data_IF_427637974474
#
_entry.id   IF_427637974474
#
_cell.length_a   1.000
_cell.length_b   1.000
_cell.length_c   1.000
_cell.angle_alpha   90.00
_cell.angle_beta   90.00
_cell.angle_gamma   90.00
#
_symmetry.space_group_name_H-M   'P 1'
#
loop_
_entity.id
_entity.type
_entity.pdbx_description
1 polymer ?
#
# COMPACT_ATOMS: atom_id res chain seq x y z
N UNK A 1 -35.03 23.21 -39.18
CA UNK A 1 -35.32 23.39 -37.87
C UNK A 1 -34.94 21.70 -37.31
N UNK A 2 -36.01 20.55 -37.72
CA UNK A 2 -35.69 19.30 -37.73
C UNK A 2 -34.06 18.79 -37.82
N UNK A 3 -33.59 19.14 -38.83
CA UNK A 3 -31.94 18.58 -39.12
C UNK A 3 -31.18 19.01 -37.75
N UNK A 4 -31.16 20.50 -37.52
CA UNK A 4 -30.48 21.25 -36.64
C UNK A 4 -30.57 20.93 -35.29
N UNK A 5 -31.80 20.20 -34.97
CA UNK A 5 -32.23 19.86 -33.60
C UNK A 5 -31.36 18.40 -33.79
N UNK A 6 -31.69 17.62 -34.58
CA UNK A 6 -30.72 16.38 -34.49
C UNK A 6 -29.39 16.51 -34.33
N UNK A 7 -28.92 17.25 -35.29
CA UNK A 7 -27.21 17.50 -35.01
C UNK A 7 -27.04 17.96 -33.75
N UNK A 8 -27.65 18.94 -33.02
CA UNK A 8 -27.42 19.15 -31.34
C UNK A 8 -27.95 18.41 -30.60
N UNK A 9 -28.57 17.65 -30.90
CA UNK A 9 -29.14 16.35 -29.90
C UNK A 9 -28.05 15.51 -30.03
N UNK A 10 -27.27 14.98 -31.14
CA UNK A 10 -26.32 13.90 -31.54
C UNK A 10 -25.25 14.25 -30.96
N UNK A 11 -24.58 15.71 -31.23
CA UNK A 11 -23.82 16.40 -30.51
C UNK A 11 -23.33 16.47 -28.96
N UNK A 12 -25.18 16.75 -28.32
CA UNK A 12 -25.14 16.68 -26.84
C UNK A 12 -24.94 15.61 -26.29
N UNK A 13 -25.37 14.50 -27.47
CA UNK A 13 -25.68 12.71 -26.58
C UNK A 13 -23.95 12.05 -26.63
N UNK A 14 -23.27 12.75 -27.67
CA UNK A 14 -21.24 12.68 -27.77
C UNK A 14 -20.80 12.67 -26.85
N UNK A 15 -21.35 14.38 -26.35
CA UNK A 15 -20.74 14.94 -25.77
C UNK A 15 -21.07 14.36 -24.14
N UNK A 16 -22.40 14.07 -23.75
CA UNK A 16 -22.42 13.47 -22.35
C UNK A 16 -22.34 12.20 -22.28
N UNK A 17 -21.98 11.57 -23.25
CA UNK A 17 -21.06 9.81 -23.27
C UNK A 17 -20.12 9.62 -23.63
N UNK A 18 -19.20 10.82 -23.77
CA UNK A 18 -17.66 10.61 -24.47
C UNK A 18 -16.97 11.78 -23.71
N UNK A 19 -15.50 11.31 -23.82
CA UNK A 19 -14.62 12.64 -23.69
C UNK A 19 -14.41 14.05 -24.33
N UNK A 20 -15.11 13.87 -25.41
CA UNK A 20 -15.16 14.65 -26.34
C UNK A 20 -14.96 16.16 -25.79
N UNK A 21 -14.76 17.26 -26.11
CA UNK A 21 -13.88 18.18 -24.92
C UNK A 21 -13.92 18.24 -23.46
N UNK A 22 -13.29 17.17 -22.91
CA UNK A 22 -12.68 16.80 -21.59
C UNK A 22 -11.35 17.44 -22.32
N UNK A 23 -10.88 18.41 -21.14
CA UNK A 23 -9.50 18.38 -20.94
C UNK A 23 -8.27 17.50 -20.80
N UNK A 24 -7.76 17.34 -21.20
CA UNK A 24 -6.20 15.92 -21.44
C UNK A 24 -6.02 16.13 -19.98
N UNK A 25 -6.06 16.61 -19.00
CA UNK A 25 -6.04 16.63 -17.50
C UNK A 25 -6.79 17.10 -16.64
N UNK A 26 -7.51 16.69 -15.59
CA UNK A 26 -8.09 16.75 -14.69
C UNK A 26 -7.39 17.17 -13.38
N UNK A 27 -8.23 17.54 -12.28
CA UNK A 27 -7.53 18.27 -10.88
C UNK A 27 -6.79 18.67 -10.93
N UNK A 28 -7.07 20.29 -11.64
CA UNK A 28 -6.16 21.38 -11.60
C UNK A 28 -4.81 20.84 -12.51
N UNK A 29 -4.84 20.33 -13.87
CA UNK A 29 -3.68 19.66 -14.40
C UNK A 29 -3.05 17.92 -13.88
N UNK A 30 -3.52 17.52 -12.69
CA UNK A 30 -2.96 16.74 -12.04
C UNK A 30 -3.03 15.26 -12.55
N UNK A 31 -4.55 15.08 -12.73
CA UNK A 31 -4.84 13.54 -13.43
C UNK A 31 -4.99 13.54 -14.61
N UNK A 32 -4.11 12.34 -15.49
CA UNK A 32 -4.42 12.30 -17.16
C UNK A 32 -6.03 11.90 -17.46
N UNK A 33 -6.52 12.53 -18.19
CA UNK A 33 -7.75 12.00 -18.95
C UNK A 33 -7.96 10.90 -19.06
N UNK A 34 -7.00 10.09 -20.10
CA UNK A 34 -6.92 9.42 -20.86
C UNK A 34 -6.50 7.67 -19.77
N UNK A 35 -5.79 7.79 -18.60
CA UNK A 35 -5.07 7.14 -17.88
C UNK A 35 -6.48 7.05 -17.18
N UNK A 36 -7.23 8.11 -16.64
CA UNK A 36 -8.23 8.18 -15.29
C UNK A 36 -9.03 7.26 -16.20
N UNK A 37 -9.72 7.16 -17.82
CA UNK A 37 -10.43 6.54 -18.38
C UNK A 37 -10.25 5.15 -18.63
N UNK A 38 -8.72 4.72 -18.83
CA UNK A 38 -9.01 3.49 -18.87
C UNK A 38 -8.57 2.67 -17.26
N UNK A 39 -8.82 3.48 -16.63
CA UNK A 39 -9.10 2.51 -14.88
C UNK A 39 -10.12 2.76 -14.56
N UNK A 40 -10.75 3.58 -14.43
CA UNK A 40 -12.42 3.94 -14.35
C UNK A 40 -13.48 3.06 -14.91
N UNK A 41 -13.89 1.81 -14.34
CA UNK A 41 -14.94 0.91 -15.06
C UNK A 41 -16.17 1.73 -15.34
N UNK A 42 -16.64 1.31 -16.60
CA UNK A 42 -18.06 1.90 -17.51
C UNK A 42 -17.68 2.79 -18.45
N UNK A 43 -18.62 2.69 -19.28
CA UNK A 43 -18.70 4.48 -20.10
C UNK A 43 -19.13 5.35 -20.23
N UNK A 44 -18.54 6.59 -20.24
CA UNK A 44 -18.85 7.85 -20.30
C UNK A 44 -18.06 9.03 -20.39
N UNK A 45 -18.25 9.98 -19.99
CA UNK A 45 -17.39 10.94 -19.69
C UNK A 45 -16.96 11.16 -18.65
N UNK A 46 -15.53 11.74 -18.33
CA UNK A 46 -15.25 12.19 -17.07
C UNK A 46 -15.32 13.72 -16.99
N UNK A 47 -15.52 13.97 -15.77
CA UNK A 47 -15.73 15.27 -15.13
C UNK A 47 -14.76 15.23 -13.64
N UNK A 48 -13.99 16.14 -13.28
CA UNK A 48 -13.70 16.57 -11.88
C UNK A 48 -13.80 17.34 -10.78
N UNK A 49 -13.67 17.42 -9.46
CA UNK A 49 -14.17 17.94 -8.30
C UNK A 49 -13.34 17.78 -7.46
N UNK A 50 -12.89 19.50 -7.21
CA UNK A 50 -11.41 19.80 -6.46
C UNK A 50 -10.78 20.96 -7.04
N UNK A 51 -10.31 21.38 -5.91
CA UNK A 51 -9.31 22.86 -6.74
C UNK A 51 -8.01 22.40 -6.94
N UNK A 52 -7.54 21.17 -7.03
CA UNK A 52 -6.45 20.53 -7.49
C UNK A 52 -5.13 20.69 -6.56
N UNK A 53 -3.49 20.49 -6.90
CA UNK A 53 -2.85 21.00 -6.01
C UNK A 53 -2.68 22.04 -5.25
N UNK A 54 -2.31 22.28 -4.10
CA UNK A 54 -1.99 23.78 -3.15
C UNK A 54 -0.36 23.27 -3.16
N UNK A 55 0.34 23.89 -3.82
CA UNK A 55 1.79 24.02 -4.18
C UNK A 55 2.42 24.60 -2.91
N UNK A 56 1.69 25.00 -1.70
CA UNK A 56 2.28 25.83 -0.60
C UNK A 56 2.08 25.09 0.57
N UNK A 57 0.88 24.07 0.52
CA UNK A 57 0.79 22.81 1.13
C UNK A 57 -0.12 21.67 0.31
N UNK A 58 1.03 20.68 0.21
CA UNK A 58 0.75 19.60 -0.41
C UNK A 58 0.01 18.35 -0.03
N UNK A 59 -0.10 18.84 1.15
CA UNK A 59 -0.91 17.98 2.39
C UNK A 59 -2.68 18.16 2.77
N UNK A 60 -2.65 19.09 2.05
CA UNK A 60 -4.28 19.62 1.88
C UNK A 60 -5.26 19.38 0.31
N UNK A 61 -4.59 18.39 -0.15
CA UNK A 61 -5.25 18.28 -1.98
C UNK A 61 -5.45 16.85 -1.82
N UNK A 62 -7.11 17.34 -1.85
CA UNK A 62 -8.22 15.95 -2.13
C UNK A 62 -8.71 16.51 -3.74
N UNK A 63 -9.14 15.54 -4.83
CA UNK A 63 -10.02 16.26 -5.64
C UNK A 63 -10.39 14.74 -6.18
N UNK A 64 -11.45 14.44 -6.37
CA UNK A 64 -12.48 13.70 -7.66
C UNK A 64 -12.86 13.70 -8.78
N UNK A 65 -12.23 12.69 -9.47
CA UNK A 65 -12.48 12.35 -11.33
C UNK A 65 -13.66 11.21 -11.07
N UNK A 66 -15.01 11.32 -11.66
CA UNK A 66 -16.12 10.65 -11.87
C UNK A 66 -16.18 10.29 -13.36
N UNK A 67 -16.60 9.24 -13.70
CA UNK A 67 -16.99 8.32 -14.66
C UNK A 67 -18.88 8.14 -14.70
N UNK A 68 -19.18 8.79 -16.22
CA UNK A 68 -20.44 8.75 -15.67
C UNK A 68 -21.56 8.78 -17.28
N UNK A 69 -22.32 8.43 -17.47
CA UNK A 69 -23.19 8.24 -18.77
C UNK A 69 -24.82 8.30 -18.27
N UNK A 70 -25.45 8.88 -19.49
CA UNK A 70 -27.04 8.81 -19.43
C UNK A 70 -27.50 7.58 -19.89
N UNK A 71 -26.04 6.66 -20.71
CA UNK A 71 -27.50 5.31 -21.33
C UNK A 71 -27.26 4.13 -19.99
N UNK A 72 -28.66 3.62 -19.68
CA UNK A 72 -29.03 2.68 -18.92
C UNK A 72 -27.83 1.80 -18.77
N UNK A 73 -27.48 1.14 -17.55
CA UNK A 73 -26.97 0.30 -17.39
C UNK A 73 -25.14 0.64 -17.58
N UNK A 74 -24.82 2.11 -17.78
CA UNK A 74 -23.26 2.13 -17.83
C UNK A 74 -22.30 2.23 -16.17
N UNK A 75 -23.17 1.96 -15.47
CA UNK A 75 -22.36 2.58 -14.29
C UNK A 75 -22.07 3.84 -13.77
N UNK A 76 -21.90 4.43 -12.50
CA UNK A 76 -21.21 5.45 -12.21
C UNK A 76 -19.58 4.59 -11.66
N UNK A 77 -18.63 5.62 -11.53
CA UNK A 77 -17.22 5.08 -10.80
C UNK A 77 -17.00 6.38 -10.40
N UNK A 78 -16.01 6.21 -9.63
CA UNK A 78 -15.24 7.47 -9.13
C UNK A 78 -14.14 7.44 -8.44
N UNK A 79 -12.83 7.94 -9.22
CA UNK A 79 -11.51 8.08 -8.27
C UNK A 79 -11.28 9.00 -7.69
N UNK A 80 -10.92 8.74 -6.37
CA UNK A 80 -10.42 10.16 -5.56
C UNK A 80 -9.03 10.03 -5.13
N UNK A 81 -8.41 11.15 -5.25
CA UNK A 81 -7.18 11.11 -5.19
C UNK A 81 -6.75 12.09 -3.82
N UNK A 82 -5.91 11.69 -2.86
CA UNK A 82 -5.31 12.76 -1.35
C UNK A 82 -4.50 12.86 -1.61
N UNK A 83 -3.33 13.80 -1.59
CA UNK A 83 -2.24 13.49 -0.99
C UNK A 83 -2.52 14.10 0.62
N UNK A 84 -1.11 13.56 1.25
CA UNK A 84 -1.14 13.66 2.09
C UNK A 84 -0.06 13.17 3.80
N UNK A 85 0.90 14.10 4.35
CA UNK A 85 1.86 13.78 5.37
C UNK A 85 1.33 12.64 6.39
N UNK A 86 2.16 11.66 6.32
CA UNK A 86 2.36 10.51 6.82
C UNK A 86 3.34 10.18 7.94
N UNK A 87 3.43 9.28 8.83
CA UNK A 87 4.56 8.65 9.45
C UNK A 87 5.42 7.82 8.80
N UNK A 88 6.65 8.18 8.89
CA UNK A 88 7.46 6.74 8.30
C UNK A 88 7.22 5.68 7.75
N UNK A 89 6.60 4.60 8.84
CA UNK A 89 5.87 3.48 8.57
C UNK A 89 4.50 3.59 8.21
N UNK A 90 3.90 4.64 8.05
CA UNK A 90 2.52 4.39 7.73
C UNK A 90 1.86 3.82 6.61
N UNK A 91 2.62 3.79 5.15
CA UNK A 91 2.35 3.38 3.87
C UNK A 91 2.57 1.83 4.27
N UNK A 92 3.14 1.37 5.36
CA UNK A 92 3.03 -0.73 5.46
C UNK A 92 1.72 -0.72 6.36
N UNK A 93 1.57 0.11 7.02
CA UNK A 93 0.43 -0.14 8.04
C UNK A 93 -1.14 0.42 7.66
N UNK A 94 -1.17 0.79 6.84
CA UNK A 94 -2.82 1.61 6.06
C UNK A 94 -3.86 1.28 7.35
N UNK A 95 -4.09 2.06 8.11
CA UNK A 95 -5.48 1.25 9.20
C UNK A 95 -6.43 1.69 8.43
N UNK A 96 -6.59 2.47 7.51
CA UNK A 96 -8.42 2.59 6.82
C UNK A 96 -8.54 1.38 5.74
N UNK A 97 -9.09 0.23 6.32
CA UNK A 97 -9.51 -1.48 5.54
C UNK A 97 -8.73 -1.56 4.21
N UNK A 98 -8.91 -3.13 4.60
CA UNK A 98 -8.02 -4.41 4.77
C UNK A 98 -6.79 -4.02 4.11
N UNK A 99 -5.87 -4.75 5.00
CA UNK A 99 -3.96 -4.79 4.50
C UNK A 99 -3.84 -5.09 3.18
N UNK A 100 -2.74 -4.64 3.07
CA UNK A 100 -1.80 -4.85 1.12
C UNK A 100 -1.80 -6.58 1.22
N UNK A 101 -2.36 -7.15 1.46
CA UNK A 101 -2.19 -9.04 1.28
C UNK A 101 -2.63 -9.48 0.06
N UNK A 102 -3.71 -8.70 -0.63
CA UNK A 102 -3.85 -8.50 -1.90
C UNK A 102 -3.22 -7.75 -2.90
N UNK A 103 -2.33 -6.69 -2.83
CA UNK A 103 -2.03 -5.86 -3.02
C UNK A 103 -0.25 -5.95 -4.29
N UNK A 104 -0.35 -5.32 -4.88
CA UNK A 104 0.93 -5.67 -6.06
C UNK A 104 1.81 -4.36 -5.45
N UNK A 105 2.99 -4.88 -4.90
CA UNK A 105 4.09 -3.53 -5.37
C UNK A 105 4.63 -3.63 -6.25
N UNK A 106 5.14 -2.12 -6.44
CA UNK A 106 6.26 -1.53 -7.20
C UNK A 106 7.66 -2.07 -7.01
N UNK A 107 8.28 -2.44 -8.01
CA UNK A 107 10.29 -2.83 -7.95
C UNK A 107 10.69 -1.00 -8.68
N UNK A 108 12.22 -0.62 -8.21
CA UNK A 108 12.81 0.01 -8.60
C UNK A 108 12.27 1.23 -8.10
N UNK A 109 12.78 3.00 -9.11
CA UNK A 109 12.73 3.93 -8.32
C UNK A 109 11.23 4.41 -7.65
N UNK A 110 10.09 3.88 -8.04
CA UNK A 110 8.67 4.41 -7.45
C UNK A 110 8.57 3.55 -6.50
N UNK A 111 8.47 3.93 -5.02
CA UNK A 111 7.84 3.08 -4.23
C UNK A 111 6.38 3.53 -3.57
N UNK A 112 5.72 2.30 -4.16
CA UNK A 112 4.11 2.07 -4.11
C UNK A 112 3.73 0.85 -4.02
N UNK A 113 2.22 1.03 -4.27
CA UNK A 113 1.72 -0.17 -4.19
C UNK A 113 0.06 -0.13 -4.82
N UNK A 114 -0.51 -1.26 -5.44
CA UNK A 114 -1.74 -1.01 -5.66
C UNK A 114 -2.45 -2.10 -5.50
N UNK A 115 -3.97 -2.19 -5.50
CA UNK A 115 -4.39 -3.32 -5.49
C UNK A 115 -6.08 -3.20 -6.47
N UNK A 116 -7.05 -3.75 -6.40
CA UNK A 116 -8.64 -3.55 -7.10
C UNK A 116 -8.88 -2.31 -7.03
N UNK A 117 -9.25 -1.67 -5.64
CA UNK A 117 -9.49 -0.11 -5.40
C UNK A 117 -8.64 0.66 -4.43
N UNK A 118 -7.41 0.48 -4.25
CA UNK A 118 -6.58 1.54 -3.66
C UNK A 118 -5.08 1.38 -4.45
N UNK A 119 -4.41 2.58 -4.77
CA UNK A 119 -3.05 2.63 -5.13
C UNK A 119 -2.47 3.50 -4.01
N UNK A 120 -1.50 3.94 -3.61
CA UNK A 120 -0.78 4.53 -2.90
C UNK A 120 1.30 4.66 -3.72
N UNK A 121 1.17 6.07 -3.65
CA UNK A 121 2.77 6.37 -4.84
C UNK A 121 3.12 7.54 -3.48
N UNK A 122 4.73 7.17 -2.85
CA UNK A 122 5.30 8.45 -1.97
C UNK A 122 5.60 9.02 -3.03
N UNK A 123 5.94 10.47 -2.85
CA UNK A 123 6.55 11.72 -3.69
C UNK A 123 8.09 11.22 -2.70
N UNK A 124 8.86 11.72 -3.98
CA UNK A 124 10.53 11.72 -3.42
C UNK A 124 10.97 12.47 -1.90
N UNK A 125 12.07 12.14 -1.94
CA UNK A 125 13.13 12.55 -0.45
C UNK A 125 12.39 13.94 -0.51
N UNK A 126 13.21 15.07 -1.28
CA UNK A 126 13.06 16.00 -1.35
C UNK A 126 11.72 17.60 -1.42
N UNK A 127 10.55 15.92 -1.53
CA UNK A 127 9.48 16.51 -1.20
C UNK A 127 8.44 16.64 0.17
N UNK A 128 9.61 16.39 1.46
CA UNK A 128 9.13 16.16 2.56
C UNK A 128 10.36 16.46 3.25
N UNK A 129 10.26 16.48 5.15
CA UNK A 129 11.23 16.82 5.41
C UNK A 129 11.10 15.82 6.59
N UNK A 130 10.06 15.27 7.45
CA UNK A 130 10.46 14.60 8.65
C UNK A 130 9.07 13.70 8.62
N UNK A 131 8.31 13.98 7.76
CA UNK A 131 6.72 13.38 7.62
C UNK A 131 6.99 12.98 5.90
N UNK A 132 7.16 11.79 5.22
CA UNK A 132 6.64 11.34 3.82
C UNK A 132 5.26 11.70 3.49
N UNK A 133 4.77 12.55 2.41
CA UNK A 133 3.70 12.72 1.79
C UNK A 133 3.48 11.32 0.27
N UNK A 134 2.24 10.97 0.57
CA UNK A 134 1.83 10.31 0.28
C UNK A 134 0.71 10.54 -1.34
N UNK A 135 0.42 10.22 -2.03
CA UNK A 135 -0.43 10.30 -2.46
C UNK A 135 -1.75 8.95 -2.51
N UNK A 136 -2.33 8.24 -2.20
CA UNK A 136 -3.68 7.37 -2.30
C UNK A 136 -4.61 7.97 -3.32
N UNK A 137 -4.59 6.68 -3.70
CA UNK A 137 -6.33 6.76 -5.22
C UNK A 137 -7.40 5.75 -4.43
N UNK A 138 -8.14 6.10 -4.35
CA UNK A 138 -9.00 5.33 -3.77
C UNK A 138 -10.36 4.92 -5.10
N UNK A 139 -11.09 3.97 -5.84
CA UNK A 139 -12.06 3.67 -6.79
C UNK A 139 -13.04 3.36 -6.15
N UNK A 140 -14.22 3.46 -6.60
CA UNK A 140 -15.42 2.99 -5.77
C UNK A 140 -15.52 1.73 -6.23
N UNK A 141 -15.22 1.55 -7.20
CA UNK A 141 -15.50 0.05 -7.77
C UNK A 141 -14.32 -0.47 -8.43
N UNK A 142 -14.37 -1.92 -8.68
CA UNK A 142 -12.84 -2.37 -8.66
C UNK A 142 -11.86 -1.98 -10.27
N UNK A 143 -10.98 -1.64 -10.33
CA UNK A 143 -10.28 -0.94 -11.43
C UNK A 143 -10.14 -2.50 -12.40
N UNK A 144 -10.47 -1.93 -13.54
CA UNK A 144 -10.34 -2.89 -14.65
C UNK A 144 -9.15 -2.96 -15.10
N UNK A 145 -7.64 -2.56 -15.04
CA UNK A 145 -6.86 -3.12 -14.99
C UNK A 145 -5.89 -2.40 -13.69
N UNK A 146 -5.36 -3.24 -13.26
CA UNK A 146 -3.74 -2.82 -11.86
C UNK A 146 -2.56 -2.19 -12.29
N UNK A 147 -2.29 -2.53 -13.89
CA UNK A 147 -1.05 -2.07 -14.29
C UNK A 147 -1.73 -0.51 -14.84
N UNK A 148 -2.79 -0.52 -15.52
CA UNK A 148 -2.72 1.03 -15.84
C UNK A 148 -3.34 2.14 -14.69
N UNK A 149 -3.94 1.19 -13.20
CA UNK A 149 -3.86 2.16 -12.03
C UNK A 149 -2.50 2.57 -11.64
N UNK A 150 -2.01 1.66 -11.86
CA UNK A 150 0.25 1.86 -11.18
C UNK A 150 0.19 3.17 -12.03
N UNK A 151 -0.17 3.40 -13.48
CA UNK A 151 0.62 3.91 -13.94
C UNK A 151 -0.19 5.41 -14.38
N UNK A 152 -1.66 5.17 -13.68
CA UNK A 152 -2.44 6.59 -13.60
C UNK A 152 -1.74 6.55 -12.02
N UNK A 153 -1.34 6.46 -10.79
CA UNK A 153 -0.79 7.04 -9.60
C UNK A 153 0.83 7.12 -9.90
N UNK A 154 1.64 6.03 -10.87
CA UNK A 154 2.69 7.01 -10.85
C UNK A 154 2.86 8.62 -11.74
N UNK A 155 2.23 8.35 -12.55
CA UNK A 155 2.12 10.06 -13.78
C UNK A 155 1.38 11.02 -13.23
N UNK A 156 0.87 10.38 -12.10
CA UNK A 156 -0.07 11.93 -10.57
C UNK A 156 1.30 12.21 -10.33
N UNK A 157 1.79 11.20 -9.57
CA UNK A 157 2.82 11.69 -8.38
C UNK A 157 4.44 12.08 -9.01
N UNK A 158 4.59 11.40 -10.18
CA UNK A 158 5.85 12.46 -11.04
C UNK A 158 5.27 13.99 -11.70
N UNK A 159 3.94 14.26 -11.80
CA UNK A 159 3.47 15.29 -12.66
C UNK A 159 3.36 16.54 -11.06
N UNK A 160 3.11 15.68 -9.68
CA UNK A 160 3.51 17.15 -8.45
C UNK A 160 4.93 16.77 -8.34
N UNK A 161 5.82 16.07 -8.20
CA UNK A 161 7.34 15.88 -8.20
C UNK A 161 7.75 17.55 -8.95
N UNK A 162 7.37 17.16 -10.31
CA UNK A 162 7.91 17.99 -11.25
C UNK A 162 7.30 19.35 -11.13
N UNK A 163 6.10 19.47 -10.39
CA UNK A 163 5.23 20.74 -10.28
C UNK A 163 6.00 21.97 -9.49
N UNK A 164 5.96 20.75 -8.23
CA UNK A 164 6.81 21.49 -6.95
C UNK A 164 8.57 21.28 -7.27
N UNK A 165 8.96 20.90 -8.37
CA UNK A 165 10.22 21.15 -8.16
C UNK A 165 11.31 19.70 -7.69
N UNK A 166 10.46 19.21 -6.30
CA UNK A 166 11.45 18.06 -5.51
C UNK A 166 11.53 16.97 -6.13
N UNK A 167 11.89 16.74 -7.68
CA UNK A 167 12.35 15.88 -7.91
C UNK A 167 11.46 15.43 -9.43
N UNK A 168 12.31 14.50 -10.30
CA UNK A 168 12.06 13.31 -11.54
C UNK A 168 11.37 12.41 -11.09
N UNK A 169 10.67 11.40 -11.43
CA UNK A 169 10.17 10.12 -11.78
C UNK A 169 9.63 9.51 -12.66
N UNK A 170 9.77 8.01 -12.78
CA UNK A 170 9.66 7.52 -14.28
C UNK A 170 8.41 7.79 -14.92
N UNK A 171 7.80 7.55 -15.74
CA UNK A 171 6.82 7.55 -16.50
C UNK A 171 5.67 6.38 -16.02
N UNK A 172 6.04 5.61 -15.82
CA UNK A 172 5.65 4.44 -15.26
C UNK A 172 6.67 3.71 -13.99
N UNK A 173 5.29 2.81 -12.97
CA UNK A 173 5.96 2.27 -11.80
C UNK A 173 7.08 1.19 -12.69
N UNK A 174 7.84 0.21 -11.87
CA UNK A 174 8.74 -0.94 -12.51
C UNK A 174 7.50 -2.14 -12.44
N UNK A 175 8.32 -3.17 -11.92
CA UNK A 175 7.92 -4.01 -12.15
C UNK A 175 6.89 -4.26 -11.03
N UNK A 176 5.43 -4.77 -11.35
CA UNK A 176 4.25 -4.75 -9.98
C UNK A 176 4.64 -6.27 -9.45
N UNK A 177 5.24 -6.30 -8.42
CA UNK A 177 5.47 -7.80 -7.57
C UNK A 177 3.96 -8.01 -7.15
N UNK A 178 3.62 -9.27 -8.02
CA UNK A 178 2.40 -9.60 -7.12
C UNK A 178 1.63 -10.38 -5.43
N UNK A 179 0.98 -10.09 -5.19
CA UNK A 179 0.77 -11.14 -4.02
C UNK A 179 0.78 -12.79 -4.57
N UNK A 180 1.61 -13.86 -3.44
CA UNK A 180 1.69 -15.14 -3.38
C UNK A 180 0.50 -16.12 -4.08
N UNK A 181 -0.53 -15.13 -3.60
CA UNK A 181 -1.92 -16.19 -3.80
C UNK A 181 -3.25 -14.96 -3.93
N UNK A 182 -4.26 -15.26 -4.14
CA UNK A 182 -5.00 -14.50 -4.39
C UNK A 182 -5.91 -14.50 -3.64
N UNK A 183 -6.08 -15.97 -2.58
CA UNK A 183 -6.27 -16.26 -1.45
C UNK A 183 -5.50 -16.95 -0.57
N UNK A 184 -6.03 -16.63 0.77
CA UNK A 184 -5.09 -17.08 2.17
C UNK A 184 -5.40 -18.51 1.93
N UNK A 185 -4.30 -18.99 2.30
CA UNK A 185 -3.71 -20.29 2.42
C UNK A 185 -2.94 -21.13 3.82
N UNK A 186 -3.32 -22.40 3.97
CA UNK A 186 -2.51 -22.73 5.41
C UNK A 186 -1.31 -22.55 5.23
N UNK A 187 -1.07 -22.53 6.68
CA UNK A 187 0.78 -22.31 7.07
C UNK A 187 1.50 -23.45 6.63
N UNK A 188 2.53 -23.44 6.44
CA UNK A 188 3.64 -24.51 6.47
C UNK A 188 4.33 -24.77 7.61
N UNK A 189 4.56 -26.32 7.90
CA UNK A 189 5.00 -26.93 8.74
C UNK A 189 6.68 -26.20 8.75
N UNK A 190 7.15 -25.69 9.53
CA UNK A 190 8.14 -24.82 9.87
C UNK A 190 8.74 -23.90 8.61
N UNK A 191 7.37 -23.15 7.89
CA UNK A 191 7.47 -22.02 7.25
C UNK A 191 6.33 -21.26 7.27
N UNK A 192 6.30 -20.25 8.11
CA UNK A 192 5.30 -19.18 7.46
C UNK A 192 5.57 -17.94 7.15
N UNK A 193 4.64 -17.62 6.26
CA UNK A 193 4.91 -16.28 5.12
C UNK A 193 6.03 -16.61 3.94
N UNK A 194 6.44 -18.16 4.29
CA UNK A 194 8.24 -18.28 2.82
C UNK A 194 9.19 -18.00 3.79
N UNK A 195 9.31 -17.65 4.91
CA UNK A 195 10.06 -17.16 5.79
C UNK A 195 10.60 -18.08 6.31
N UNK A 196 11.76 -19.39 6.26
CA UNK A 196 12.15 -20.59 6.88
C UNK A 196 12.96 -20.21 8.11
N UNK A 197 12.22 -21.34 9.35
CA UNK A 197 12.59 -21.13 10.69
C UNK A 197 11.43 -20.52 11.53
N UNK A 198 10.69 -19.10 10.81
CA UNK A 198 9.67 -19.08 11.46
C UNK A 198 8.22 -20.08 11.76
N UNK A 199 7.96 -19.74 12.59
CA UNK A 199 6.99 -21.27 13.12
C UNK A 199 5.62 -20.59 14.21
N UNK A 200 4.45 -20.94 13.71
CA UNK A 200 2.80 -20.77 14.48
C UNK A 200 3.04 -21.56 16.12
N UNK A 201 3.73 -22.49 16.08
CA UNK A 201 3.68 -24.04 16.67
C UNK A 201 3.41 -23.09 18.34
N UNK A 202 2.93 -23.17 19.24
CA UNK A 202 2.58 -22.80 20.59
C UNK A 202 2.59 -21.12 20.83
N UNK A 203 2.35 -20.48 19.09
CA UNK A 203 2.10 -19.11 19.45
C UNK A 203 0.57 -18.60 18.94
N UNK A 204 -0.01 -19.86 18.89
CA UNK A 204 -1.88 -19.73 18.95
C UNK A 204 -2.39 -20.47 19.56
N UNK A 205 -3.88 -20.22 19.78
CA UNK A 205 -4.72 -20.96 20.48
C UNK A 205 -4.74 -22.74 20.19
N UNK A 206 -4.56 -23.57 21.00
CA UNK A 206 -4.45 -24.63 21.05
C UNK A 206 -5.72 -25.49 20.26
N UNK A 207 -5.17 -26.38 18.62
CA UNK A 207 -6.28 -26.44 17.63
C UNK A 207 -6.48 -25.84 16.99
N UNK A 208 -6.27 -24.28 17.00
CA UNK A 208 -6.31 -23.02 15.60
C UNK A 208 -5.82 -23.63 14.43
N UNK A 209 -6.33 -23.56 13.02
CA UNK A 209 -5.79 -23.64 12.06
C UNK A 209 -5.03 -22.45 11.87
N UNK A 210 -4.46 -22.12 11.08
CA UNK A 210 -3.54 -20.72 10.77
C UNK A 210 -3.57 -20.73 9.46
N UNK A 211 -4.17 -19.49 8.60
CA UNK A 211 -3.59 -19.23 7.18
C UNK A 211 -2.70 -18.39 7.18
N UNK A 212 -2.08 -17.77 6.20
CA UNK A 212 -1.15 -16.98 5.38
C UNK A 212 -1.45 -16.53 4.12
N UNK A 213 -1.22 -14.82 3.77
CA UNK A 213 -1.63 -14.37 2.81
C UNK A 213 -0.58 -13.15 3.11
N UNK A 214 -0.26 -12.84 1.63
CA UNK A 214 0.99 -11.90 1.66
C UNK A 214 1.67 -12.05 0.21
N UNK A 215 2.78 -11.42 0.16
CA UNK A 215 4.04 -11.18 -1.02
C UNK A 215 4.91 -12.88 -0.74
N UNK A 216 5.46 -12.96 -2.00
CA UNK A 216 6.19 -13.97 -1.85
C UNK A 216 7.88 -13.56 -1.12
N UNK A 217 8.34 -13.59 -0.20
CA UNK A 217 9.35 -13.81 0.21
C UNK A 217 11.39 -13.93 -0.85
N UNK A 218 12.11 -13.58 -0.73
CA UNK A 218 12.35 -12.09 -0.37
C UNK A 218 11.87 -10.98 -1.75
N UNK A 219 11.75 -9.73 -1.04
CA UNK A 219 11.57 -8.71 -2.27
C UNK A 219 11.23 -7.42 -1.62
N UNK A 220 11.51 -6.74 -2.37
CA UNK A 220 12.01 -4.95 -1.94
C UNK A 220 10.53 -4.66 -0.61
N UNK A 221 9.77 -4.62 -1.29
CA UNK A 221 8.77 -4.38 -0.29
C UNK A 221 7.86 -5.74 0.08
N UNK A 222 7.92 -6.17 1.52
CA UNK A 222 7.34 -7.71 1.61
C UNK A 222 6.05 -7.50 2.71
N UNK A 223 5.02 -8.02 2.76
CA UNK A 223 4.03 -8.19 3.97
C UNK A 223 3.18 -9.66 3.94
N UNK A 224 3.36 -9.65 4.75
CA UNK A 224 2.63 -10.81 5.59
C UNK A 224 1.08 -11.12 6.46
N UNK A 225 -0.12 -11.43 6.23
CA UNK A 225 -0.87 -11.45 7.22
C UNK A 225 -1.32 -13.19 7.84
N UNK A 226 -1.02 -13.44 8.75
CA UNK A 226 -1.96 -14.60 9.50
C UNK A 226 -3.24 -14.22 9.72
N UNK A 227 -4.22 -15.34 9.70
CA UNK A 227 -5.57 -15.47 10.14
C UNK A 227 -5.77 -16.87 10.81
N UNK A 228 -6.48 -16.83 11.94
CA UNK A 228 -6.91 -18.32 12.89
C UNK A 228 -8.09 -18.13 12.00
N UNK A 229 -8.40 -19.61 11.57
CA UNK A 229 -9.60 -19.98 11.05
C UNK A 229 -10.15 -20.49 12.26
N UNK A 230 -10.78 -19.66 12.97
CA UNK A 230 -11.60 -20.23 14.54
C UNK A 230 -13.23 -19.58 14.58
N UNK A 231 -13.55 -19.17 13.71
CA UNK A 231 -15.26 -18.76 13.31
C UNK A 231 -15.57 -17.52 13.65
N UNK A 232 -14.11 -16.82 13.86
CA UNK A 232 -14.17 -15.31 13.73
C UNK A 232 -15.03 -14.85 12.56
N UNK A 233 -15.26 -13.59 12.12
CA UNK A 233 -15.88 -12.88 11.42
C UNK A 233 -15.52 -11.56 10.76
N UNK A 234 -16.19 -10.75 9.89
CA UNK A 234 -16.14 -9.60 9.65
C UNK A 234 -14.92 -8.63 9.82
N UNK A 235 -14.43 -7.52 10.29
CA UNK A 235 -13.65 -6.78 10.55
C UNK A 235 -12.50 -7.61 11.59
N UNK A 236 -12.82 -8.14 12.06
CA UNK A 236 -11.86 -9.18 12.83
C UNK A 236 -11.09 -10.05 12.78
N UNK A 237 -11.60 -10.81 11.34
CA UNK A 237 -11.08 -11.80 10.59
C UNK A 237 -10.25 -11.09 9.35
N UNK A 238 -10.90 -9.91 9.07
CA UNK A 238 -10.44 -8.92 7.63
C UNK A 238 -9.29 -8.77 8.38
N UNK A 239 -9.04 -7.96 9.77
CA UNK A 239 -7.38 -7.45 10.12
C UNK A 239 -6.66 -8.75 10.24
N UNK A 240 -6.81 -10.08 10.79
CA UNK A 240 -6.00 -11.03 10.91
C UNK A 240 -5.68 -11.17 12.66
N UNK A 241 -4.89 -11.85 12.64
CA UNK A 241 -4.46 -12.43 14.09
C UNK A 241 -3.12 -11.46 14.31
N UNK A 242 -2.20 -12.04 13.23
CA UNK A 242 -0.46 -11.16 12.95
C UNK A 242 -0.02 -10.79 12.13
N UNK A 243 0.72 -9.50 11.67
CA UNK A 243 1.08 -9.02 10.97
C UNK A 243 2.39 -8.92 10.64
N UNK A 244 3.19 -9.09 9.83
CA UNK A 244 4.63 -8.89 9.39
C UNK A 244 4.91 -8.16 8.23
N UNK A 245 5.86 -7.34 8.19
CA UNK A 245 6.66 -6.59 7.06
C UNK A 245 7.65 -6.37 7.44
N UNK A 246 8.71 -6.59 6.01
CA UNK A 246 9.61 -6.30 5.62
C UNK A 246 10.14 -5.51 4.48
N UNK A 247 10.89 -4.86 4.71
CA UNK A 247 11.68 -3.76 3.53
C UNK A 247 12.68 -3.40 3.38
N UNK A 248 13.20 -3.79 2.14
CA UNK A 248 14.64 -2.67 1.60
C UNK A 248 14.75 -1.65 0.72
N UNK A 249 13.09 -1.29 0.76
CA UNK A 249 12.87 0.02 0.01
C UNK A 249 13.86 1.28 0.56
N UNK A 250 14.59 1.84 -0.50
CA UNK A 250 14.98 2.88 0.61
C UNK A 250 14.61 3.99 1.43
N UNK A 251 13.94 5.03 -0.12
CA UNK A 251 12.63 5.76 0.52
C UNK A 251 11.55 5.51 1.56
N UNK A 252 11.39 4.38 1.69
CA UNK A 252 10.55 3.94 2.98
C UNK A 252 11.45 3.96 4.18
N UNK A 253 12.92 3.54 3.91
CA UNK A 253 13.62 3.52 5.31
C UNK A 253 14.05 4.54 6.03
N UNK A 254 14.12 5.50 4.34
CA UNK A 254 14.60 6.86 4.86
C UNK A 254 13.50 7.56 5.76
N UNK A 255 12.42 7.43 5.26
CA UNK A 255 11.78 7.63 5.70
C UNK A 255 11.14 7.71 7.13
N UNK A 256 11.21 6.69 7.45
CA UNK A 256 11.15 5.82 8.78
C UNK A 256 12.63 6.75 9.44
N UNK A 257 13.49 6.46 9.30
CA UNK A 257 14.87 7.59 9.67
C UNK A 257 14.79 8.69 10.23
N UNK A 258 13.66 9.57 9.28
CA UNK A 258 13.90 10.78 9.87
C UNK A 258 12.77 11.36 10.40
N UNK A 259 11.96 9.66 10.80
CA UNK A 259 10.43 10.42 11.86
C UNK A 259 11.07 10.65 13.04
N UNK A 260 10.75 11.77 13.72
CA UNK A 260 11.35 12.34 14.81
C UNK A 260 11.41 10.92 16.21
N UNK A 261 10.42 9.69 15.68
CA UNK A 261 10.17 9.06 16.81
C UNK A 261 11.26 7.92 16.80
N UNK A 262 12.20 7.98 16.25
CA UNK A 262 13.38 6.75 15.48
C UNK A 262 14.42 7.22 16.29
N UNK A 263 14.93 5.85 17.01
CA UNK A 263 16.17 6.18 17.74
C UNK A 263 17.18 5.28 17.49
N UNK A 264 18.36 4.99 17.98
CA UNK A 264 18.99 3.99 18.22
C UNK A 264 19.30 2.90 19.40
N UNK A 265 18.86 1.73 19.57
CA UNK A 265 18.27 0.87 20.40
C UNK A 265 18.97 -1.05 20.01
N UNK A 266 18.47 -1.68 20.16
CA UNK A 266 18.65 -3.26 19.66
C UNK A 266 17.06 -3.75 19.88
N UNK A 267 17.22 -4.55 18.75
CA UNK A 267 16.02 -5.79 18.64
C UNK A 267 16.51 -6.82 19.73
N UNK A 268 14.93 -7.15 20.04
CA UNK A 268 14.67 -8.45 20.90
C UNK A 268 15.87 -9.82 20.99
N UNK A 269 16.71 -9.92 19.89
CA UNK A 269 17.47 -10.58 19.73
C UNK A 269 19.14 -10.21 20.28
N UNK A 270 19.08 -8.66 20.94
CA UNK A 270 19.97 -8.38 21.52
C UNK A 270 21.02 -7.70 20.04
N UNK A 271 20.41 -7.69 18.51
CA UNK A 271 21.42 -6.72 17.63
C UNK A 271 21.08 -4.96 17.69
N UNK A 272 21.72 -4.46 17.20
CA UNK A 272 22.16 -3.28 17.29
C UNK A 272 21.05 -2.63 16.44
N UNK A 273 20.25 -1.65 16.48
CA UNK A 273 19.53 -1.59 15.44
C UNK A 273 18.66 0.00 15.47
N UNK A 274 17.80 0.53 14.52
CA UNK A 274 17.30 1.56 14.71
C UNK A 274 15.57 1.53 15.22
N UNK A 275 15.30 1.79 16.44
CA UNK A 275 14.16 1.24 16.96
C UNK A 275 12.84 2.59 16.27
N UNK A 276 11.80 2.14 15.59
CA UNK A 276 11.20 3.25 15.10
C UNK A 276 9.83 3.18 15.95
N UNK A 277 9.44 4.56 16.01
CA UNK A 277 8.46 4.77 16.87
C UNK A 277 8.04 3.96 18.03
N UNK A 278 8.97 4.22 19.17
CA UNK A 278 8.74 3.09 20.14
C UNK A 278 8.42 1.33 20.38
N UNK A 279 8.92 1.30 19.36
CA UNK A 279 8.95 -0.44 19.07
C UNK A 279 7.64 -0.69 18.11
N UNK A 280 7.23 0.00 17.05
CA UNK A 280 6.90 -0.14 16.37
C UNK A 280 7.20 -1.25 15.40
N UNK A 281 8.72 -1.19 14.80
CA UNK A 281 9.20 -1.38 14.26
C UNK A 281 11.09 -1.35 14.47
N UNK A 282 11.74 -2.24 13.39
CA UNK A 282 12.91 -1.69 13.94
C UNK A 282 13.91 -1.77 12.32
N UNK A 283 15.04 -0.83 12.04
CA UNK A 283 15.98 -0.90 10.88
C UNK A 283 17.38 -1.57 11.42
N UNK A 284 17.47 -2.71 10.98
CA UNK A 284 18.59 -3.32 10.67
C UNK A 284 19.72 -2.89 9.78
N UNK A 285 21.13 -2.78 10.44
CA UNK A 285 22.08 -2.53 9.29
C UNK A 285 22.19 -4.51 8.99
N UNK A 286 22.33 -4.32 7.46
CA UNK A 286 22.72 -5.25 7.05
C UNK A 286 24.41 -5.39 6.78
N UNK A 287 24.70 -6.54 6.29
CA UNK A 287 26.62 -6.82 6.12
C UNK A 287 26.87 -5.43 4.17
N UNK A 288 26.34 -5.64 3.46
CA UNK A 288 26.47 -4.99 2.70
C UNK A 288 26.48 -3.30 2.49
N UNK A 289 26.16 -2.81 3.89
CA UNK A 289 25.62 -1.56 4.05
C UNK A 289 24.19 -1.23 3.76
N UNK A 290 23.51 -2.30 3.36
CA UNK A 290 22.31 -1.66 3.58
C UNK A 290 21.48 -1.80 4.59
N UNK A 291 19.96 -1.54 4.12
CA UNK A 291 19.46 -1.62 5.25
C UNK A 291 17.80 -2.46 5.54
N UNK A 292 17.65 -2.93 6.24
CA UNK A 292 16.07 -4.05 6.37
C UNK A 292 15.01 -3.51 7.28
N UNK A 293 14.15 -3.03 7.04
CA UNK A 293 13.09 -2.72 8.32
C UNK A 293 11.89 -3.89 8.21
N UNK A 294 12.19 -3.62 9.78
CA UNK A 294 11.26 -5.08 9.79
C UNK A 294 9.87 -4.66 11.25
N UNK A 295 8.41 -5.04 10.85
CA UNK A 295 7.39 -4.69 11.98
C UNK A 295 7.04 -5.82 12.08
N UNK A 296 6.33 -5.66 13.04
CA UNK A 296 5.16 -6.54 13.70
C UNK A 296 4.11 -6.15 13.89
N UNK A 297 2.84 -6.42 13.63
CA UNK A 297 1.37 -5.59 14.21
C UNK A 297 0.57 -7.00 14.28
N UNK A 298 -0.25 -6.47 15.53
CA UNK A 298 -1.67 -7.26 16.25
C UNK A 298 -2.47 -7.16 15.85
N UNK A 299 -2.62 -7.65 15.24
CA UNK A 299 -4.30 -7.58 14.46
C UNK A 299 -5.43 -7.70 15.54
N UNK A 300 -6.74 -7.48 15.12
CA UNK A 300 -7.90 -7.99 16.05
C UNK A 300 -8.10 -8.79 16.74
N UNK A 301 -7.98 -10.15 15.41
CA UNK A 301 -8.11 -11.16 16.04
C UNK A 301 -6.94 -11.99 17.42
N UNK A 302 -5.66 -10.78 16.72
CA UNK A 302 -5.31 -11.66 18.05
C UNK A 302 -5.24 -10.77 19.81
N UNK A 303 -5.78 -9.62 19.28
CA UNK A 303 -6.43 -9.34 20.75
C UNK A 303 -7.60 -9.46 21.38
N UNK A 304 -8.13 -9.73 20.50
CA UNK A 304 -9.96 -10.66 20.68
C UNK A 304 -9.53 -12.08 21.36
N UNK A 305 -8.43 -12.77 20.79
CA UNK A 305 -7.98 -14.33 21.43
C UNK A 305 -7.08 -13.59 22.27
N UNK A 306 -6.40 -12.95 22.77
CA UNK A 306 -5.65 -12.47 24.23
C UNK A 306 -6.28 -12.53 25.52
N UNK A 307 -7.45 -12.30 25.21
CA UNK A 307 -9.04 -11.41 26.22
C UNK A 307 -9.18 -12.95 26.85
N UNK A 308 -9.54 -14.03 25.68
CA UNK A 308 -9.88 -15.66 25.50
C UNK A 308 -8.59 -16.42 26.45
N UNK A 309 -7.77 -16.31 25.93
CA UNK A 309 -6.82 -17.59 25.89
C UNK A 309 -5.70 -16.90 26.72
N UNK A 310 -5.83 -17.04 28.39
CA UNK A 310 -4.50 -16.55 29.04
C UNK A 310 -3.70 -17.25 28.71
N UNK A 311 -3.03 -18.24 28.39
CA UNK A 311 -1.79 -18.72 27.47
C UNK A 311 -1.31 -18.59 26.17
N UNK A 312 -1.77 -17.48 25.70
CA UNK A 312 -1.34 -16.74 24.73
C UNK A 312 -0.18 -16.04 25.03
N UNK A 313 0.63 -16.42 24.04
CA UNK A 313 2.07 -15.53 24.34
C UNK A 313 1.79 -14.08 24.00
N UNK A 314 2.48 -13.32 24.72
CA UNK A 314 2.55 -11.78 24.57
C UNK A 314 2.90 -11.34 22.95
N UNK A 315 2.90 -10.17 22.52
CA UNK A 315 3.24 -9.54 21.16
C UNK A 315 4.81 -9.94 21.33
N UNK A 316 6.12 -9.75 22.00
CA UNK A 316 7.38 -10.04 21.96
C UNK A 316 7.55 -11.32 21.85
N UNK A 317 6.60 -12.42 21.83
CA UNK A 317 7.42 -13.49 21.97
C UNK A 317 7.08 -13.90 20.31
N UNK A 318 6.63 -13.12 19.25
CA UNK A 318 6.37 -13.09 17.97
C UNK A 318 7.30 -12.42 17.36
N UNK A 319 7.69 -11.18 17.96
CA UNK A 319 8.86 -10.34 17.12
C UNK A 319 10.30 -10.91 17.05
N UNK A 320 10.89 -11.59 18.09
CA UNK A 320 11.91 -12.19 17.97
C UNK A 320 12.50 -13.41 16.68
N UNK A 321 11.75 -14.46 16.78
CA UNK A 321 11.11 -15.62 16.05
C UNK A 321 11.02 -14.58 14.30
N UNK A 322 10.60 -13.69 14.24
CA UNK A 322 10.31 -13.55 13.01
C UNK A 322 11.55 -12.33 12.76
N UNK A 323 12.16 -11.53 13.29
CA UNK A 323 13.11 -10.79 13.08
C UNK A 323 14.18 -11.92 12.50
N UNK A 324 14.79 -12.70 13.43
CA UNK A 324 15.84 -13.55 12.88
C UNK A 324 15.43 -14.38 11.61
N UNK A 325 13.88 -14.89 11.48
CA UNK A 325 13.80 -15.61 9.94
C UNK A 325 13.61 -14.73 8.80
N UNK A 326 13.45 -13.38 9.28
CA UNK A 326 13.33 -12.24 8.16
C UNK A 326 14.85 -11.94 7.80
N UNK A 327 15.96 -11.39 8.73
CA UNK A 327 17.25 -11.28 8.53
C UNK A 327 17.77 -12.57 7.69
N UNK A 328 17.41 -13.44 8.08
CA UNK A 328 18.27 -14.57 7.58
C UNK A 328 17.34 -14.59 5.84
N UNK A 329 16.43 -14.82 5.77
CA UNK A 329 15.74 -14.56 4.78
C UNK A 329 16.31 -13.53 3.56
N UNK A 330 16.31 -12.13 4.37
CA UNK A 330 16.73 -11.19 3.09
C UNK A 330 18.46 -10.70 3.27
N UNK A 331 19.18 -11.72 3.93
CA UNK A 331 20.23 -11.45 3.70
C UNK A 331 21.17 -10.61 4.85
N UNK A 332 20.42 -10.65 6.44
CA UNK A 332 20.73 -9.55 7.10
C UNK A 332 21.02 -9.94 8.42
N UNK A 333 21.70 -11.67 8.46
CA UNK A 333 21.51 -11.69 9.24
C UNK A 333 22.61 -11.64 9.87
N UNK A 334 23.14 -11.54 11.51
CA UNK A 334 23.66 -11.60 12.21
C UNK A 334 25.23 -12.64 11.70
N UNK A 335 26.37 -12.49 11.99
CA UNK A 335 27.34 -13.33 11.59
C UNK A 335 27.29 -14.59 12.17
N UNK A 336 27.04 -15.64 11.97
CA UNK A 336 27.05 -16.92 12.87
C UNK A 336 28.97 -16.64 14.00
N UNK A 337 28.32 -16.38 15.37
CA UNK A 337 29.70 -16.48 16.27
C UNK A 337 30.16 -17.65 16.02
N UNK A 338 31.62 -17.41 15.60
CA UNK A 338 32.55 -18.71 15.45
C UNK A 338 32.85 -19.52 16.93
#
# INVERSE_FOLDING_TARGET
MAAVVVVVAGLLHVWRNTNVLTADRLCGDLVSAEKADAVLPGSGRLDAEGDGLDEDDLTDTECGVGKSSVVLGSGESRLTVRLWGVRGYDPLTFESEPHPTGASFFSGEVTGGVDEHKAWVMLPEKCWTDRPVVAEFNITEPAADRTAFAALATDTVRTIAARTGCGDLPEKPGTLVPPRSDAARPVSAGQVCGLGGLTVAGQVPAGAKVLEEGQKAPADLWSCKLTLDDGTSGFVRGDGFMKYTATRDPLLIEAMRKFPGTAKGATPDGREAEIVDKGVGFILPCADGDSLYLAVESGQQYLEASKRHENLPKRDAYVAPFVKAAATTFGCAAPAAG
#
